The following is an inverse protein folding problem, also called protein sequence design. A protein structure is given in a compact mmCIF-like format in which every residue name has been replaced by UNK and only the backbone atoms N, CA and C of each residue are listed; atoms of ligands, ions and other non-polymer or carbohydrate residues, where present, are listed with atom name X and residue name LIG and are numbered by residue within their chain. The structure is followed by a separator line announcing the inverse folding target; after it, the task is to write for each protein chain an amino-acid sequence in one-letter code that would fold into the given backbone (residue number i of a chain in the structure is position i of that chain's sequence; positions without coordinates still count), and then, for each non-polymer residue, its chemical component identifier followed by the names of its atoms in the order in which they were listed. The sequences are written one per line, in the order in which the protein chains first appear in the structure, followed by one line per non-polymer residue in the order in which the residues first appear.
data_IF_236048666626
#
_entry.id   IF_236048666626
#
_cell.length_a   1.000
_cell.length_b   1.000
_cell.length_c   1.000
_cell.angle_alpha   90.00
_cell.angle_beta   90.00
_cell.angle_gamma   90.00
#
_symmetry.space_group_name_H-M   'P 1'
#
loop_
_entity.id
_entity.type
_entity.pdbx_description
1 polymer ?
#
# COMPACT_ATOMS: atom_id res chain seq x y z
N UNK A 1 11.00 1.81 15.69
CA UNK A 1 11.13 3.56 16.35
C UNK A 1 12.41 4.20 17.13
N UNK A 2 12.62 3.36 18.86
CA UNK A 2 13.02 3.96 19.51
C UNK A 2 14.36 4.23 19.20
N UNK A 3 14.89 3.15 18.51
CA UNK A 3 16.70 3.70 18.23
C UNK A 3 16.75 4.81 17.20
N UNK A 4 16.01 4.92 16.40
CA UNK A 4 15.78 6.11 15.13
C UNK A 4 15.35 7.38 16.07
N UNK A 5 14.47 7.42 17.18
CA UNK A 5 14.68 8.50 17.59
C UNK A 5 15.40 9.58 18.29
N UNK A 6 16.18 8.16 19.11
CA UNK A 6 17.52 8.21 20.15
C UNK A 6 18.94 8.98 18.87
N UNK A 7 18.08 8.34 18.10
CA UNK A 7 19.81 8.87 17.15
C UNK A 7 19.85 9.99 15.91
N UNK A 8 18.74 9.96 15.77
CA UNK A 8 18.40 10.97 14.60
C UNK A 8 17.76 12.14 14.73
N UNK A 9 16.58 12.07 15.72
CA UNK A 9 15.45 13.14 15.75
C UNK A 9 15.79 13.91 17.47
N UNK A 10 15.62 13.19 18.37
CA UNK A 10 16.01 13.84 19.75
C UNK A 10 17.24 14.76 19.92
N UNK A 11 17.11 15.56 19.97
CA UNK A 11 17.96 17.07 20.31
C UNK A 11 19.09 16.95 18.76
N UNK A 12 18.25 17.03 18.07
CA UNK A 12 18.20 17.50 16.62
C UNK A 12 17.47 18.52 16.01
N UNK A 13 18.18 19.93 16.45
CA UNK A 13 17.42 21.16 15.99
C UNK A 13 17.19 21.05 14.20
N UNK A 14 18.23 21.09 13.48
CA UNK A 14 18.23 21.10 12.06
C UNK A 14 17.35 20.30 11.37
N UNK A 15 16.36 19.43 12.04
CA UNK A 15 15.78 18.50 11.38
C UNK A 15 14.33 19.12 11.73
N UNK A 16 13.91 19.35 10.31
CA UNK A 16 12.74 20.12 9.78
C UNK A 16 11.36 19.29 9.35
N UNK A 17 12.07 17.88 8.43
CA UNK A 17 10.94 17.07 7.70
C UNK A 17 11.47 15.75 7.83
N UNK A 18 10.32 14.75 9.03
CA UNK A 18 10.89 13.45 8.48
C UNK A 18 9.57 12.69 7.65
N UNK A 19 10.15 12.22 6.90
CA UNK A 19 9.16 11.57 5.73
C UNK A 19 9.15 9.97 6.09
N UNK A 20 8.05 9.04 6.31
CA UNK A 20 8.02 7.79 6.54
C UNK A 20 7.12 7.01 5.58
N UNK A 21 8.12 5.82 4.89
CA UNK A 21 7.50 5.37 4.08
C UNK A 21 7.28 3.83 4.37
N UNK A 22 5.55 3.29 3.68
CA UNK A 22 5.32 2.13 4.36
C UNK A 22 5.39 1.75 6.16
N UNK A 23 5.59 2.86 6.67
CA UNK A 23 5.11 2.59 7.68
C UNK A 23 5.03 4.16 9.07
N UNK A 24 4.48 3.63 10.32
CA UNK A 24 4.36 4.58 10.80
C UNK A 24 2.84 4.82 11.07
N UNK A 25 1.96 4.62 10.55
CA UNK A 25 0.67 5.50 10.45
C UNK A 25 -0.16 4.47 11.72
N UNK A 26 0.22 2.96 12.11
CA UNK A 26 -0.48 2.26 12.64
C UNK A 26 -0.21 2.66 14.47
N UNK A 27 0.54 3.79 14.78
CA UNK A 27 1.05 3.49 15.85
C UNK A 27 0.84 5.19 16.49
N UNK A 28 1.44 5.52 18.00
CA UNK A 28 1.13 6.47 18.07
C UNK A 28 2.31 7.41 17.71
N UNK A 29 2.19 8.33 16.76
CA UNK A 29 3.95 8.86 16.10
C UNK A 29 4.03 9.63 17.37
N UNK A 30 3.29 10.89 17.85
CA UNK A 30 3.17 12.15 19.22
C UNK A 30 4.04 11.41 20.05
N UNK A 31 3.57 9.98 20.26
CA UNK A 31 4.20 9.36 21.65
C UNK A 31 5.35 8.75 21.63
N UNK A 32 6.18 8.20 20.37
CA UNK A 32 7.31 7.52 20.18
C UNK A 32 7.90 8.65 19.23
N UNK A 33 8.10 9.78 19.00
CA UNK A 33 8.82 10.54 18.24
C UNK A 33 8.84 11.97 19.35
N UNK A 34 9.88 12.17 19.27
CA UNK A 34 10.49 13.44 20.12
C UNK A 34 10.00 14.75 19.25
N UNK A 35 8.83 14.61 18.83
CA UNK A 35 8.42 15.65 17.79
C UNK A 35 8.53 17.33 18.05
N UNK A 36 9.37 18.09 17.44
CA UNK A 36 9.01 19.66 18.21
C UNK A 36 8.15 20.21 17.54
N UNK A 37 7.44 21.43 17.97
CA UNK A 37 6.53 22.21 17.12
C UNK A 37 6.84 22.82 15.45
N UNK A 38 8.13 22.90 15.04
CA UNK A 38 8.36 23.27 13.85
C UNK A 38 8.83 22.13 13.22
N UNK A 39 8.84 20.75 13.41
CA UNK A 39 9.10 19.55 13.08
C UNK A 39 8.02 18.45 12.28
N UNK A 40 8.09 18.84 10.93
CA UNK A 40 6.94 17.79 10.13
C UNK A 40 7.19 16.31 9.91
N UNK A 41 6.32 15.68 10.26
CA UNK A 41 6.44 14.15 10.17
C UNK A 41 5.11 13.78 9.02
N UNK A 42 6.05 13.31 7.61
CA UNK A 42 4.54 13.24 6.42
C UNK A 42 5.11 11.38 6.43
N UNK A 43 3.58 10.79 6.76
CA UNK A 43 3.68 9.47 6.47
C UNK A 43 3.06 9.03 5.30
N UNK A 44 3.15 8.56 4.54
CA UNK A 44 2.97 7.55 3.38
C UNK A 44 3.06 6.05 4.07
N UNK A 45 1.61 5.54 4.61
CA UNK A 45 1.78 4.32 4.70
C UNK A 45 0.15 3.21 4.31
N UNK A 46 0.47 2.35 3.79
CA UNK A 46 -0.70 1.58 3.44
C UNK A 46 -1.02 0.98 4.55
N UNK A 47 -0.54 0.73 5.70
CA UNK A 47 -0.87 -0.05 7.01
C UNK A 47 -2.38 0.91 7.53
N UNK A 48 -3.16 0.01 8.19
CA UNK A 48 -4.60 0.61 8.18
C UNK A 48 -4.48 -0.40 9.59
N UNK A 49 -5.86 -0.14 10.67
CA UNK A 49 -5.97 1.23 10.71
C UNK A 49 -5.43 2.18 10.98
N UNK A 50 -5.40 3.95 10.95
CA UNK A 50 -4.68 4.30 11.33
C UNK A 50 -4.91 4.79 12.32
N UNK A 51 -3.57 5.22 13.28
CA UNK A 51 -3.98 5.04 14.66
C UNK A 51 -4.53 6.63 15.08
N UNK A 52 -5.54 6.51 16.04
CA UNK A 52 -6.69 7.40 16.21
C UNK A 52 -5.84 8.90 16.49
N UNK A 53 -4.84 8.94 17.39
CA UNK A 53 -3.90 10.36 17.72
C UNK A 53 -3.05 10.75 16.45
N UNK A 54 -2.67 10.22 15.60
CA UNK A 54 -2.36 10.52 14.38
C UNK A 54 -3.15 11.25 13.62
N UNK A 55 -4.60 11.17 13.73
CA UNK A 55 -5.37 12.02 13.15
C UNK A 55 -6.31 12.90 14.33
N UNK A 56 -6.49 13.14 15.47
CA UNK A 56 -6.84 13.84 16.13
C UNK A 56 -5.95 14.56 17.10
N UNK A 57 -4.80 14.30 17.33
CA UNK A 57 -4.11 14.71 18.21
C UNK A 57 -3.86 16.36 18.43
N UNK A 58 -4.35 17.09 17.54
CA UNK A 58 -4.48 18.15 17.11
C UNK A 58 -5.31 19.30 18.04
N UNK A 59 -5.71 18.73 19.51
CA UNK A 59 -6.63 19.71 19.98
C UNK A 59 -6.16 20.63 20.56
N UNK A 60 -4.94 20.70 20.93
CA UNK A 60 -4.38 22.16 21.52
C UNK A 60 -2.53 23.09 20.55
N UNK A 61 -2.85 22.59 19.50
CA UNK A 61 -1.85 22.86 18.83
C UNK A 61 -1.26 22.44 17.40
N UNK A 62 -0.40 23.30 16.38
CA UNK A 62 -0.37 22.71 14.78
C UNK A 62 0.04 20.95 15.00
N UNK A 63 -0.65 20.21 14.41
CA UNK A 63 -0.21 18.80 14.04
C UNK A 63 0.94 18.67 13.21
N UNK A 64 1.90 17.60 13.73
CA UNK A 64 3.51 17.94 13.61
C UNK A 64 3.08 16.45 12.63
N UNK A 65 2.32 15.63 12.81
CA UNK A 65 1.91 14.60 12.05
C UNK A 65 1.29 14.62 10.92
N UNK A 66 1.47 14.19 9.76
CA UNK A 66 0.61 14.38 8.05
C UNK A 66 0.36 12.83 7.82
N UNK A 67 -1.13 12.23 7.82
CA UNK A 67 -0.82 11.43 7.16
C UNK A 67 -1.38 11.70 5.40
N UNK A 68 -0.71 11.09 4.54
CA UNK A 68 -0.94 10.83 3.36
C UNK A 68 -2.34 10.43 2.58
N UNK A 69 -3.15 11.41 2.73
CA UNK A 69 -4.57 10.94 2.29
C UNK A 69 -4.64 9.60 1.09
N UNK A 70 -4.82 8.89 0.84
CA UNK A 70 -5.27 7.58 -0.28
C UNK A 70 -6.69 7.79 -0.46
N UNK A 71 -7.98 8.23 -0.36
CA UNK A 71 -8.87 8.01 -0.54
C UNK A 71 -9.51 6.62 0.69
N UNK A 72 -8.84 6.22 1.53
CA UNK A 72 -9.73 4.68 1.53
C UNK A 72 -10.29 5.02 2.74
N UNK A 73 -9.96 6.24 3.91
CA UNK A 73 -10.47 6.47 4.81
C UNK A 73 -10.93 8.41 5.30
N UNK A 74 -12.00 8.46 5.32
CA UNK A 74 -12.59 10.06 5.98
C UNK A 74 -11.93 9.99 7.68
N UNK A 75 -10.95 11.24 8.08
CA UNK A 75 -11.26 11.31 8.76
C UNK A 75 -12.58 11.40 10.11
N UNK A 76 -13.29 11.63 9.51
CA UNK A 76 -14.82 11.84 10.14
C UNK A 76 -14.87 10.37 10.95
N UNK A 77 -14.55 9.45 9.97
CA UNK A 77 -14.75 7.96 10.40
C UNK A 77 -13.99 7.52 11.35
N UNK A 78 -12.94 7.99 11.76
CA UNK A 78 -12.05 8.05 12.93
C UNK A 78 -12.51 7.79 14.04
N UNK A 79 -12.48 6.95 15.06
CA UNK A 79 -13.06 7.57 16.32
C UNK A 79 -12.29 8.26 16.61
N UNK A 80 -12.80 8.90 18.05
CA UNK A 80 -11.76 9.74 19.25
C UNK A 80 -11.31 8.99 20.31
N UNK A 81 -10.22 9.44 21.23
CA UNK A 81 -10.01 8.53 22.37
C UNK A 81 -11.04 9.01 23.25
N UNK A 82 -11.52 8.02 24.21
CA UNK A 82 -11.86 7.97 25.06
C UNK A 82 -11.26 8.87 26.59
N UNK A 83 -12.50 9.95 26.79
CA UNK A 83 -11.91 10.67 27.84
C UNK A 83 -12.04 10.07 29.41
N UNK A 84 -11.12 9.87 30.52
CA UNK A 84 -11.28 9.19 31.60
C UNK A 84 -12.31 9.68 32.92
N UNK A 85 -12.65 11.48 32.56
CA UNK A 85 -13.07 12.04 33.29
C UNK A 85 -14.38 12.08 32.99
N UNK A 86 -15.55 11.68 32.61
CA UNK A 86 -16.68 11.21 32.43
C UNK A 86 -17.71 11.30 33.96
N UNK A 87 -16.90 10.28 34.17
CA UNK A 87 -17.24 9.27 35.85
C UNK A 87 -17.36 10.67 37.57
N UNK A 88 -17.38 12.22 36.67
CA UNK A 88 -18.12 12.65 38.16
C UNK A 88 -19.32 12.28 38.56
N UNK A 89 -19.46 11.67 40.19
CA UNK A 89 -20.30 11.36 40.71
C UNK A 89 -21.03 12.57 41.30
N UNK A 90 -21.80 13.34 40.48
CA UNK A 90 -23.41 13.95 41.03
C UNK A 90 -24.50 14.08 41.55
N UNK A 91 -24.70 14.21 42.40
CA UNK A 91 -25.92 13.51 43.25
C UNK A 91 -27.28 13.42 42.70
N UNK A 92 -28.17 12.47 42.74
CA UNK A 92 -29.25 12.16 42.38
C UNK A 92 -30.60 12.75 42.64
N UNK A 93 -30.49 14.38 42.30
CA UNK A 93 -31.57 14.59 43.36
C UNK A 93 -32.69 15.25 42.31
N UNK A 94 -32.29 15.24 40.91
CA UNK A 94 -33.32 15.44 39.37
C UNK A 94 -33.32 14.51 38.44
N UNK A 95 -34.79 14.20 37.81
CA UNK A 95 -35.05 13.30 37.00
C UNK A 95 -34.32 13.03 35.83
N UNK A 96 -34.67 14.83 34.78
CA UNK A 96 -33.49 15.52 34.27
C UNK A 96 -32.64 14.90 34.66
N UNK A 97 -31.40 15.24 36.02
CA UNK A 97 -30.30 14.62 35.52
C UNK A 97 -29.96 13.09 35.54
N UNK A 98 -31.05 12.48 36.31
CA UNK A 98 -30.87 10.88 35.72
C UNK A 98 -30.52 10.41 33.94
N UNK A 99 -31.50 11.25 33.35
CA UNK A 99 -32.22 11.02 31.84
C UNK A 99 -30.34 11.21 31.21
N UNK A 100 -29.76 12.21 31.82
CA UNK A 100 -28.58 13.01 31.06
C UNK A 100 -27.65 12.07 31.19
N UNK A 101 -27.32 11.61 32.38
CA UNK A 101 -26.39 10.69 33.02
C UNK A 101 -26.32 9.30 32.30
N UNK A 102 -27.73 9.03 31.64
CA UNK A 102 -27.87 7.77 30.77
C UNK A 102 -27.73 7.97 29.69
N UNK A 103 -28.09 8.78 28.80
CA UNK A 103 -27.29 9.37 27.27
C UNK A 103 -26.07 9.35 27.51
N UNK A 104 -25.66 9.85 28.66
CA UNK A 104 -24.21 9.95 28.17
C UNK A 104 -23.28 8.92 28.49
N UNK A 105 -23.90 7.41 29.22
CA UNK A 105 -22.92 6.30 29.37
C UNK A 105 -23.52 5.54 28.08
N UNK A 106 -24.53 6.16 27.12
CA UNK A 106 -24.79 4.95 26.73
C UNK A 106 -24.22 5.66 25.09
N UNK A 107 -23.90 6.78 25.19
CA UNK A 107 -23.13 7.43 23.93
C UNK A 107 -21.46 7.42 24.33
N UNK A 108 -21.05 7.10 25.41
CA UNK A 108 -19.71 6.85 25.90
C UNK A 108 -19.29 5.10 25.94
N UNK A 109 -20.59 4.17 26.15
CA UNK A 109 -20.44 3.06 25.45
C UNK A 109 -20.62 2.81 23.94
N UNK A 110 -21.05 3.37 23.09
CA UNK A 110 -21.41 3.54 21.75
C UNK A 110 -20.02 3.82 21.29
N UNK A 111 -19.15 5.11 21.65
CA UNK A 111 -17.79 5.33 21.35
C UNK A 111 -16.62 4.08 21.86
N UNK A 112 -16.72 3.70 22.84
CA UNK A 112 -16.00 2.63 23.15
C UNK A 112 -16.13 1.59 22.17
N UNK A 113 -17.75 1.33 21.68
CA UNK A 113 -17.89 -0.63 20.60
C UNK A 113 -17.02 0.65 18.86
N UNK A 114 -17.35 1.51 19.22
CA UNK A 114 -16.53 1.82 17.72
C UNK A 114 -15.12 2.07 17.78
N UNK A 115 -14.12 2.13 18.54
CA UNK A 115 -13.19 2.41 18.87
C UNK A 115 -12.73 0.54 19.20
N UNK A 116 -13.72 -0.45 19.40
CA UNK A 116 -13.14 -1.61 19.85
C UNK A 116 -12.95 -1.91 17.74
N UNK A 117 -14.29 -1.49 17.30
CA UNK A 117 -14.43 -2.20 16.23
C UNK A 117 -13.50 -1.43 15.09
N UNK A 118 -13.56 0.14 15.06
CA UNK A 118 -11.84 0.10 14.57
C UNK A 118 -10.68 0.03 14.38
N UNK A 119 -10.25 -0.81 15.60
CA UNK A 119 -9.22 -1.46 16.10
C UNK A 119 -9.37 -3.19 16.42
N UNK A 120 -10.71 -3.66 15.39
CA UNK A 120 -10.76 -5.12 15.23
C UNK A 120 -9.40 -5.84 14.19
N UNK A 121 -9.38 -4.87 13.24
CA UNK A 121 -8.60 -6.18 12.38
C UNK A 121 -7.83 -4.87 11.72
N UNK A 122 -6.40 -5.60 11.23
CA UNK A 122 -5.64 -4.47 10.53
C UNK A 122 -5.67 -4.98 8.96
N UNK A 123 -5.72 -4.38 7.80
CA UNK A 123 -5.41 -4.42 6.66
C UNK A 123 -4.54 -3.18 6.04
N UNK A 124 -4.84 -3.40 4.49
CA UNK A 124 -4.11 -2.56 3.57
C UNK A 124 -4.61 -1.89 3.23
N UNK A 125 -4.39 -0.22 2.39
CA UNK A 125 -5.02 0.57 1.49
C UNK A 125 -4.50 0.72 0.30
N UNK A 126 -3.88 1.68 -0.02
CA UNK A 126 -3.52 2.05 -1.13
C UNK A 126 -2.08 1.98 -1.04
N UNK A 127 -1.20 1.26 -2.18
CA UNK A 127 0.75 0.92 -2.19
C UNK A 127 0.62 2.57 -1.65
N UNK A 128 1.81 2.67 -1.04
CA UNK A 128 3.02 3.46 -1.35
C UNK A 128 2.93 4.09 -2.22
N UNK A 129 3.80 2.84 -3.42
CA UNK A 129 4.06 3.23 -4.60
C UNK A 129 3.29 4.14 -5.27
N UNK A 130 2.03 4.07 -5.46
CA UNK A 130 1.11 4.80 -5.83
C UNK A 130 0.67 6.41 -5.68
N UNK A 131 0.88 6.00 -4.40
CA UNK A 131 0.68 7.74 -3.44
C UNK A 131 2.37 8.71 -4.28
N UNK A 132 3.34 7.83 -3.71
CA UNK A 132 4.45 8.58 -4.48
C UNK A 132 4.07 8.88 -6.08
N UNK A 133 3.84 8.03 -6.91
CA UNK A 133 3.14 8.32 -8.42
C UNK A 133 2.37 9.30 -8.34
N UNK A 134 1.50 9.70 -8.15
CA UNK A 134 0.56 10.75 -7.74
C UNK A 134 1.02 11.74 -7.33
N UNK A 135 1.96 12.38 -6.29
CA UNK A 135 2.61 12.95 -6.04
C UNK A 135 3.54 13.18 -7.15
N UNK A 136 4.68 12.58 -8.06
CA UNK A 136 4.98 12.88 -9.40
C UNK A 136 4.52 13.34 -10.10
N UNK A 137 3.54 13.05 -10.30
CA UNK A 137 2.21 13.17 -11.62
C UNK A 137 2.12 14.78 -11.21
N UNK A 138 1.78 15.04 -9.64
CA UNK A 138 0.88 16.43 -9.71
C UNK A 138 2.40 17.72 -10.00
N UNK A 139 2.73 16.68 -9.88
CA UNK A 139 4.58 17.69 -9.91
C UNK A 139 4.80 18.06 -11.62
N UNK A 140 4.38 17.24 -12.16
CA UNK A 140 4.86 17.14 -13.69
C UNK A 140 6.16 16.45 -13.66
N UNK A 141 6.25 15.40 -12.58
CA UNK A 141 7.83 14.85 -12.81
C UNK A 141 7.85 13.22 -12.94
N UNK A 142 7.22 12.78 -13.49
CA UNK A 142 6.41 11.56 -14.12
C UNK A 142 7.47 11.00 -15.34
N UNK A 143 8.28 9.95 -15.27
CA UNK A 143 9.28 9.28 -16.42
C UNK A 143 8.88 7.85 -16.45
N UNK A 144 9.33 7.30 -17.25
CA UNK A 144 9.28 5.42 -17.20
C UNK A 144 10.26 4.60 -15.66
N UNK A 145 10.84 5.49 -15.10
CA UNK A 145 11.74 4.66 -13.87
C UNK A 145 10.84 4.79 -12.58
N UNK A 146 9.80 6.05 -12.44
CA UNK A 146 8.81 6.69 -11.65
C UNK A 146 7.65 5.05 -12.20
N UNK A 147 7.01 5.14 -13.15
CA UNK A 147 6.40 4.06 -13.53
C UNK A 147 6.58 3.27 -13.47
N UNK A 148 7.66 2.40 -13.69
CA UNK A 148 8.24 0.90 -13.66
C UNK A 148 8.62 0.76 -11.91
N UNK A 149 8.98 1.38 -11.00
CA UNK A 149 9.05 1.30 -9.34
C UNK A 149 7.26 1.28 -8.85
N UNK A 150 6.27 2.13 -9.38
CA UNK A 150 5.31 2.17 -8.90
C UNK A 150 4.77 0.84 -9.70
N UNK A 151 5.16 0.35 -10.68
CA UNK A 151 4.03 -0.88 -11.12
C UNK A 151 5.00 -2.49 -10.20
N UNK A 152 6.08 -2.27 -9.83
CA UNK A 152 6.38 -3.01 -9.32
C UNK A 152 5.67 -3.14 -7.59
N UNK A 153 5.59 -1.28 -7.02
CA UNK A 153 5.28 -2.18 -5.61
C UNK A 153 3.69 -2.04 -6.09
N UNK A 154 3.18 -1.89 -7.15
CA UNK A 154 1.57 -2.25 -7.07
C UNK A 154 1.41 -3.82 -6.60
N UNK A 155 2.49 -4.47 -7.84
CA UNK A 155 2.43 -5.90 -8.00
C UNK A 155 2.81 -6.76 -6.75
N UNK A 156 3.77 -6.22 -6.05
CA UNK A 156 3.99 -6.35 -4.93
C UNK A 156 3.26 -6.43 -3.57
N UNK A 157 2.28 -5.87 -3.90
CA UNK A 157 0.81 -5.63 -2.74
C UNK A 157 0.23 -6.35 -3.22
N UNK A 158 0.19 -6.53 -4.76
CA UNK A 158 -1.25 -7.69 -5.23
C UNK A 158 -0.54 -9.40 -5.13
N UNK A 159 0.23 -9.24 -5.18
CA UNK A 159 0.73 -11.30 -4.99
C UNK A 159 0.82 -11.14 -3.38
N UNK A 160 1.15 -10.06 -2.63
CA UNK A 160 0.67 -10.41 -1.01
C UNK A 160 -0.71 -10.65 -0.34
N UNK A 161 -1.18 -10.28 -1.76
CA UNK A 161 -2.99 -9.76 -1.01
C UNK A 161 -3.22 -8.62 -0.03
N UNK A 162 -2.65 -7.96 -0.15
CA UNK A 162 -2.71 -6.76 0.44
C UNK A 162 -4.22 -5.83 -0.32
N UNK A 163 -3.98 -5.96 -1.09
CA UNK A 163 -5.08 -5.46 -2.23
C UNK A 163 -5.60 -5.88 -3.56
N UNK A 164 -7.24 -5.95 -3.09
CA UNK A 164 -7.82 -6.41 -3.85
C UNK A 164 -7.61 -6.66 -5.54
N UNK A 165 -7.96 -7.84 -6.44
CA UNK A 165 -7.65 -7.85 -7.87
C UNK A 165 -8.74 -6.66 -8.53
N UNK A 166 -9.97 -5.96 -8.14
CA UNK A 166 -10.40 -4.80 -8.19
C UNK A 166 -9.27 -3.78 -8.32
N UNK A 167 -8.93 -3.56 -7.31
CA UNK A 167 -8.05 -2.76 -6.98
C UNK A 167 -6.90 -2.39 -7.76
N UNK A 168 -6.27 -3.72 -8.07
CA UNK A 168 -4.91 -3.82 -9.15
C UNK A 168 -5.38 -3.65 -10.14
N UNK A 169 -7.05 -4.10 -10.40
CA UNK A 169 -7.24 -3.83 -12.02
C UNK A 169 -7.32 -2.27 -12.60
N UNK A 170 -8.00 -0.82 -11.15
CA UNK A 170 -7.72 0.21 -11.34
C UNK A 170 -6.01 1.03 -11.70
N UNK A 171 -5.06 0.03 -10.70
CA UNK A 171 -4.01 1.00 -10.81
C UNK A 171 -3.82 0.19 -11.96
N UNK A 172 -3.74 -1.16 -12.63
CA UNK A 172 -3.34 -1.15 -14.07
C UNK A 172 -3.96 -0.62 -14.91
N UNK A 173 -5.00 -0.26 -15.00
CA UNK A 173 -5.57 1.02 -16.30
C UNK A 173 -5.05 1.99 -15.89
N UNK A 174 -5.07 2.79 -15.02
CA UNK A 174 -4.07 4.10 -15.06
C UNK A 174 -2.53 4.00 -14.99
N UNK A 175 -1.79 3.22 -15.02
CA UNK A 175 -0.42 2.79 -14.94
C UNK A 175 -0.41 2.46 -16.84
N UNK A 176 -0.95 2.16 -17.07
CA UNK A 176 -1.31 1.65 -18.79
C UNK A 176 -1.73 2.46 -19.06
N UNK A 177 -2.48 3.23 -18.89
CA UNK A 177 -2.57 4.91 -19.60
C UNK A 177 -1.63 6.16 -19.62
N UNK A 178 -0.68 5.88 -18.45
CA UNK A 178 0.65 6.84 -18.64
C UNK A 178 1.75 6.17 -18.83
N UNK A 179 1.36 4.66 -19.55
CA UNK A 179 2.64 4.30 -20.50
C UNK A 179 2.28 4.58 -21.54
N UNK A 180 1.46 4.41 -22.17
CA UNK A 180 1.39 4.89 -23.59
C UNK A 180 1.10 6.47 -23.77
N UNK A 181 0.99 7.66 -22.36
CA UNK A 181 1.34 8.68 -22.51
C UNK A 181 3.06 8.83 -22.94
N UNK A 182 3.35 8.25 -22.18
CA UNK A 182 4.84 8.44 -21.83
C UNK A 182 5.65 7.89 -23.23
N UNK A 183 4.95 6.80 -23.73
CA UNK A 183 5.86 5.90 -24.71
C UNK A 183 5.02 7.04 -26.24
N UNK A 184 4.10 7.53 -26.17
CA UNK A 184 3.53 8.65 -27.26
C UNK A 184 4.92 9.70 -27.25
N UNK A 185 5.48 10.77 -26.16
CA UNK A 185 5.93 11.71 -25.66
C UNK A 185 7.60 11.28 -26.37
N UNK A 186 7.64 9.61 -25.96
CA UNK A 186 8.94 9.60 -26.39
C UNK A 186 9.57 9.49 -28.25
N UNK A 187 8.43 8.73 -28.31
CA UNK A 187 7.96 8.93 -30.40
C UNK A 187 8.15 10.52 -31.09
N UNK A 188 7.00 11.53 -30.67
CA UNK A 188 7.27 12.68 -30.61
C UNK A 188 9.15 13.62 -30.62
N UNK A 189 9.20 13.29 -29.20
CA UNK A 189 10.44 14.00 -29.19
C UNK A 189 11.95 13.23 -29.99
N UNK A 190 11.98 12.26 -30.18
CA UNK A 190 12.84 11.22 -31.26
C UNK A 190 12.31 11.60 -32.75
N UNK A 191 11.56 12.01 -32.98
CA UNK A 191 11.24 12.76 -34.53
C UNK A 191 12.16 14.01 -35.12
N UNK A 192 12.67 14.50 -34.10
CA UNK A 192 13.72 15.30 -34.19
C UNK A 192 14.74 14.88 -34.32
N UNK A 193 15.65 13.58 -34.08
CA UNK A 193 16.95 12.62 -34.58
C UNK A 193 16.67 11.36 -35.59
N UNK A 194 16.03 11.71 -36.50
CA UNK A 194 16.09 10.90 -37.72
C UNK A 194 17.34 10.70 -38.18
N UNK A 195 18.23 9.94 -37.40
CA UNK A 195 19.31 8.71 -37.94
C UNK A 195 19.67 7.54 -37.56
N UNK A 196 18.68 6.83 -36.32
CA UNK A 196 18.71 5.50 -36.29
C UNK A 196 17.37 5.08 -36.59
N UNK A 197 17.24 3.76 -37.45
CA UNK A 197 16.30 2.89 -37.97
C UNK A 197 15.37 2.77 -37.46
N UNK A 198 14.28 2.06 -38.21
CA UNK A 198 13.10 1.25 -37.85
C UNK A 198 13.46 0.39 -36.98
N UNK A 199 12.33 0.33 -35.37
CA UNK A 199 12.25 -0.92 -34.94
C UNK A 199 12.92 -1.63 -33.82
N UNK A 200 13.84 -0.79 -33.35
CA UNK A 200 13.79 -0.70 -32.06
C UNK A 200 13.30 0.04 -30.90
N UNK A 201 12.47 -0.48 -30.32
CA UNK A 201 11.86 -0.04 -28.92
C UNK A 201 13.19 0.23 -28.02
N UNK A 202 12.58 1.86 -28.41
CA UNK A 202 13.56 2.47 -27.45
C UNK A 202 14.21 2.27 -25.97
N UNK A 203 15.70 2.11 -25.96
CA UNK A 203 15.99 1.37 -24.58
C UNK A 203 15.41 1.78 -23.39
N UNK A 204 14.64 1.41 -22.55
CA UNK A 204 14.02 1.92 -20.92
C UNK A 204 12.26 2.34 -21.58
N UNK A 205 11.69 2.08 -22.74
CA UNK A 205 9.95 1.78 -22.85
C UNK A 205 10.03 0.77 -21.85
N UNK A 206 8.84 1.22 -21.45
CA UNK A 206 7.78 -0.04 -21.10
C UNK A 206 6.61 -0.20 -21.95
N UNK A 207 6.43 -1.58 -21.86
CA UNK A 207 5.35 -2.18 -23.09
C UNK A 207 4.49 -3.52 -21.87
N UNK A 208 3.28 -3.04 -22.47
CA UNK A 208 2.73 -4.49 -21.53
C UNK A 208 2.47 -5.46 -22.76
N UNK A 209 2.40 -7.11 -21.79
CA UNK A 209 2.70 -8.10 -22.19
C UNK A 209 1.98 -8.74 -21.29
N UNK A 210 1.33 -9.95 -22.21
CA UNK A 210 0.65 -11.00 -21.29
C UNK A 210 1.49 -12.21 -21.30
N UNK A 211 1.29 -12.56 -19.99
CA UNK A 211 2.51 -13.33 -18.91
C UNK A 211 1.40 -14.74 -17.98
N UNK A 212 1.68 -15.97 -18.99
CA UNK A 212 1.67 -16.93 -17.63
C UNK A 212 2.06 -16.26 -16.11
N UNK A 213 1.11 -16.67 -15.04
CA UNK A 213 1.54 -16.64 -13.50
C UNK A 213 2.37 -17.47 -13.04
N UNK A 214 3.54 -17.93 -13.83
CA UNK A 214 4.62 -19.27 -13.58
C UNK A 214 5.71 -18.39 -13.12
N UNK A 215 6.53 -18.44 -12.09
CA UNK A 215 7.37 -18.04 -11.20
C UNK A 215 8.88 -18.68 -12.06
N UNK A 216 9.27 -16.76 -12.89
CA UNK A 216 10.92 -16.97 -13.14
C UNK A 216 10.60 -17.37 -14.87
N UNK A 217 9.50 -17.80 -15.32
CA UNK A 217 9.02 -18.43 -16.78
C UNK A 217 9.88 -18.25 -17.42
N UNK A 218 10.54 -16.28 -17.85
CA UNK A 218 11.42 -15.73 -18.44
C UNK A 218 13.29 -16.50 -18.63
N UNK A 219 13.30 -16.75 -17.06
CA UNK A 219 14.54 -17.33 -16.43
C UNK A 219 15.23 -19.09 -16.39
N UNK A 220 13.94 -19.59 -16.53
CA UNK A 220 13.62 -20.66 -15.94
C UNK A 220 12.96 -21.66 -17.10
N UNK A 221 13.46 -23.12 -16.98
CA UNK A 221 12.37 -23.73 -18.03
C UNK A 221 11.55 -23.48 -17.51
N UNK A 222 10.43 -24.41 -19.08
CA UNK A 222 8.90 -23.59 -18.65
C UNK A 222 8.52 -24.82 -17.32
N UNK A 223 8.60 -25.97 -17.27
CA UNK A 223 9.06 -27.22 -16.74
C UNK A 223 8.99 -26.48 -15.30
N UNK A 224 10.15 -26.20 -14.92
CA UNK A 224 10.72 -25.52 -14.13
C UNK A 224 9.82 -24.89 -13.17
N UNK A 225 9.45 -23.23 -14.10
CA UNK A 225 8.26 -22.57 -13.50
C UNK A 225 7.21 -22.76 -13.06
N UNK A 226 6.34 -24.18 -13.69
CA UNK A 226 5.67 -24.08 -14.15
C UNK A 226 5.17 -25.78 -12.29
N UNK A 227 6.31 -25.92 -11.84
CA UNK A 227 6.21 -27.14 -10.88
C UNK A 227 6.24 -26.49 -9.71
N UNK A 228 7.44 -24.72 -9.24
CA UNK A 228 7.62 -24.20 -8.36
C UNK A 228 6.24 -22.96 -8.53
N UNK A 229 5.63 -22.75 -9.24
CA UNK A 229 4.52 -21.49 -9.02
C UNK A 229 3.18 -21.82 -7.75
N UNK A 230 3.40 -21.13 -7.39
CA UNK A 230 2.15 -21.76 -6.08
C UNK A 230 0.81 -22.22 -6.53
N UNK A 231 0.39 -21.36 -7.45
CA UNK A 231 -1.12 -21.22 -8.43
C UNK A 231 -0.88 -23.14 -8.50
N UNK A 232 -0.05 -23.59 -9.41
CA UNK A 232 0.14 -24.95 -9.91
C UNK A 232 0.41 -26.14 -9.12
N UNK A 233 1.17 -25.29 -8.08
CA UNK A 233 1.50 -26.24 -6.98
C UNK A 233 0.23 -26.29 -6.10
N UNK A 234 -0.37 -25.66 -5.76
CA UNK A 234 -1.86 -25.78 -4.95
C UNK A 234 -2.81 -26.57 -5.53
N UNK A 235 -3.02 -26.37 -7.28
CA UNK A 235 -4.15 -26.95 -7.98
C UNK A 235 -3.65 -27.87 -8.14
N UNK A 236 -2.80 -28.62 -8.94
CA UNK A 236 -2.20 -29.87 -9.00
C UNK A 236 -1.45 -31.04 -7.93
N UNK A 237 -1.41 -30.36 -6.78
CA UNK A 237 -1.32 -31.00 -5.19
C UNK A 237 0.09 -31.73 -5.43
N UNK A 238 1.26 -30.43 -6.22
CA UNK A 238 2.72 -31.57 -6.19
C UNK A 238 3.26 -31.37 -5.42
N UNK A 239 3.15 -31.03 -4.11
CA UNK A 239 3.80 -31.46 -2.56
C UNK A 239 3.91 -33.43 -2.59
N UNK A 240 2.75 -33.91 -3.59
CA UNK A 240 2.61 -35.05 -3.73
C UNK A 240 3.34 -35.37 -4.93
N UNK A 241 4.63 -36.34 -5.01
CA UNK A 241 5.78 -36.62 -6.27
C UNK A 241 5.01 -37.56 -7.40
N UNK A 242 3.33 -38.04 -7.15
CA UNK A 242 2.74 -39.04 -7.92
C UNK A 242 2.00 -37.74 -8.96
N UNK A 243 1.99 -36.64 -8.53
CA UNK A 243 0.89 -35.83 -9.14
C UNK A 243 1.60 -34.64 -10.11
N UNK A 244 2.95 -35.07 -9.98
CA UNK A 244 3.74 -34.20 -11.37
C UNK A 244 3.28 -34.85 -12.60
N UNK A 245 2.54 -36.24 -13.07
CA UNK A 245 2.13 -36.49 -14.24
C UNK A 245 1.14 -36.19 -14.63
N UNK A 246 0.14 -34.88 -13.53
CA UNK A 246 -0.83 -34.16 -14.36
C UNK A 246 -0.03 -32.69 -15.02
N UNK A 247 1.66 -32.26 -14.59
CA UNK A 247 1.94 -31.18 -15.29
C UNK A 247 2.25 -31.93 -16.75
N UNK A 248 2.93 -33.10 -16.73
CA UNK A 248 3.20 -33.61 -18.09
C UNK A 248 1.60 -33.96 -18.96
N UNK A 249 0.90 -34.38 -18.35
CA UNK A 249 -0.55 -34.19 -19.31
C UNK A 249 -1.02 -33.35 -19.47
N UNK A 250 -0.74 -32.08 -18.83
CA UNK A 250 -1.23 -30.47 -19.26
C UNK A 250 -0.20 -29.45 -20.51
N UNK A 251 1.09 -30.10 -20.28
CA UNK A 251 2.31 -29.86 -21.25
C UNK A 251 2.15 -30.74 -22.89
N UNK A 252 1.39 -31.86 -22.33
CA UNK A 252 1.19 -32.40 -23.87
C UNK A 252 -0.43 -32.18 -23.81
N UNK A 253 -1.61 -32.10 -23.60
CA UNK A 253 -2.94 -30.83 -24.09
C UNK A 253 -2.38 -29.57 -24.90
N UNK A 254 -1.46 -29.13 -24.38
CA UNK A 254 -0.71 -27.44 -24.85
C UNK A 254 0.03 -27.97 -25.99
N UNK A 255 0.30 -28.99 -26.36
CA UNK A 255 1.26 -29.49 -27.39
C UNK A 255 2.63 -28.83 -27.42
N UNK A 256 2.96 -28.87 -25.93
CA UNK A 256 4.75 -29.17 -25.49
C UNK A 256 5.13 -30.00 -25.37
N UNK A 257 6.06 -30.71 -25.83
CA UNK A 257 7.19 -31.92 -25.57
C UNK A 257 7.69 -31.78 -24.02
N UNK A 258 8.05 -33.05 -23.12
CA UNK A 258 8.70 -33.26 -22.34
C UNK A 258 10.22 -32.44 -22.69
N UNK A 259 10.35 -32.53 -22.87
CA UNK A 259 12.48 -32.30 -23.97
C UNK A 259 12.27 -31.08 -23.66
N UNK A 260 11.20 -29.85 -24.84
CA UNK A 260 10.96 -28.73 -25.00
C UNK A 260 10.88 -27.84 -23.69
N UNK A 261 10.06 -28.78 -22.99
CA UNK A 261 9.51 -28.02 -21.46
C UNK A 261 10.39 -28.12 -20.53
N UNK A 262 11.66 -28.50 -20.84
CA UNK A 262 12.91 -28.96 -19.98
C UNK A 262 14.05 -27.90 -20.10
N UNK A 263 13.87 -27.41 -21.59
CA UNK A 263 14.81 -26.35 -22.00
C UNK A 263 14.70 -24.90 -22.06
N UNK A 264 15.77 -24.00 -21.30
CA UNK A 264 15.39 -22.76 -20.59
C UNK A 264 15.05 -21.80 -21.74
#
# INVERSE_FOLDING_TARGET
MQKVNQTCIEGNEDLHTIVMLNCGATIDLAANLSLTPSLKCLVFDSHKPVHINNVHGSEIGSSQVFIVKDSSVSEETVPTELSESEEEEGSEDDEATRKRKRERREAHEAKRRRLIEYNAFNYYSCPCSMLVYWLARELDRCDNEVLWLCAVGVTDQYLRAHISDVFYASCYTELAAAVESLNLQTRIDGMDDRRTGEGTSALGAIQQSFEPRFLLYRFWSLYESMVRSDFVVARFQLVHSRNLMRVNELLTKIGVSLKESKEP
#
